data_IF_026797159577
#
_entry.id   IF_026797159577
#
_cell.length_a   1.000
_cell.length_b   1.000
_cell.length_c   1.000
_cell.angle_alpha   90.00
_cell.angle_beta   90.00
_cell.angle_gamma   90.00
#
_symmetry.space_group_name_H-M   'P 1'
#
loop_
_entity.id
_entity.type
_entity.pdbx_description
1 polymer ?
#
# COMPACT_ATOMS: atom_id res chain seq x y z
N UNK A 1 29.00 -15.55 11.00
CA UNK A 1 27.41 -14.92 11.94
C UNK A 1 28.42 -13.81 13.33
N UNK A 2 28.01 -12.37 13.49
CA UNK A 2 27.52 -12.31 14.21
C UNK A 2 27.38 -12.80 15.69
N UNK A 3 28.03 -12.93 16.67
CA UNK A 3 27.81 -13.75 18.02
C UNK A 3 26.56 -12.90 18.49
N UNK A 4 25.29 -13.52 18.71
CA UNK A 4 23.79 -13.12 19.25
C UNK A 4 23.09 -13.26 18.07
N UNK A 5 23.87 -13.80 16.49
CA UNK A 5 22.81 -13.79 15.37
C UNK A 5 21.34 -14.26 15.57
N UNK A 6 21.26 -15.50 16.59
CA UNK A 6 20.11 -16.48 16.69
C UNK A 6 19.09 -15.40 17.13
N UNK A 7 19.32 -14.57 18.42
CA UNK A 7 18.39 -13.59 18.98
C UNK A 7 18.07 -12.18 17.42
N UNK A 8 18.72 -12.04 16.83
CA UNK A 8 18.68 -11.11 15.56
C UNK A 8 17.88 -11.75 14.73
N UNK A 9 18.16 -12.77 14.10
CA UNK A 9 17.73 -13.78 13.30
C UNK A 9 16.02 -14.03 13.80
N UNK A 10 15.88 -13.93 15.55
CA UNK A 10 14.46 -14.44 15.78
C UNK A 10 13.67 -12.77 15.86
N UNK A 11 14.27 -11.71 16.29
CA UNK A 11 13.81 -10.32 16.11
C UNK A 11 13.52 -10.40 14.56
N UNK A 12 14.47 -10.45 13.01
CA UNK A 12 13.51 -10.63 11.75
C UNK A 12 13.20 -10.82 11.19
N UNK A 13 12.73 -12.36 11.94
CA UNK A 13 11.27 -12.94 11.76
C UNK A 13 9.95 -12.36 12.30
N UNK A 14 10.47 -12.14 13.69
CA UNK A 14 9.09 -11.56 14.26
C UNK A 14 8.74 -9.81 12.84
N UNK A 15 9.66 -9.02 12.78
CA UNK A 15 9.55 -8.04 11.74
C UNK A 15 8.75 -8.66 10.56
N UNK A 16 9.39 -9.75 9.95
CA UNK A 16 8.42 -10.20 8.65
C UNK A 16 7.12 -10.69 8.77
N UNK A 17 6.87 -11.20 9.76
CA UNK A 17 5.54 -11.15 10.42
C UNK A 17 4.89 -10.15 10.66
N UNK A 18 5.29 -9.40 11.45
CA UNK A 18 4.52 -7.94 10.85
C UNK A 18 4.38 -7.39 9.55
N UNK A 19 5.03 -7.71 8.68
CA UNK A 19 4.91 -7.46 7.12
C UNK A 19 3.55 -7.82 6.51
N UNK A 20 3.54 -9.42 7.20
CA UNK A 20 2.45 -9.89 6.75
C UNK A 20 1.11 -9.01 7.39
N UNK A 21 1.38 -9.70 8.44
CA UNK A 21 0.15 -8.67 9.11
C UNK A 21 -0.25 -7.91 8.79
N UNK A 22 0.36 -6.38 8.86
CA UNK A 22 -0.17 -5.72 8.10
C UNK A 22 -0.15 -5.41 6.37
N UNK A 23 0.11 -6.95 5.50
CA UNK A 23 0.02 -6.89 4.23
C UNK A 23 -1.63 -7.19 4.09
N UNK A 24 -2.40 -8.04 5.53
CA UNK A 24 -3.40 -8.51 5.43
C UNK A 24 -4.62 -6.67 5.60
N UNK A 25 -3.96 -6.40 6.96
CA UNK A 25 -4.31 -5.20 6.96
C UNK A 25 -4.98 -4.47 5.95
N UNK A 26 -3.68 -4.05 5.11
CA UNK A 26 -3.74 -3.35 3.87
C UNK A 26 -4.69 -3.68 3.07
N UNK A 27 -5.09 -5.26 2.47
CA UNK A 27 -6.40 -6.11 1.60
C UNK A 27 -7.23 -5.92 2.38
N UNK A 28 -7.63 -5.47 3.89
CA UNK A 28 -8.86 -5.53 4.28
C UNK A 28 -9.51 -4.26 4.98
N UNK A 29 -8.63 -3.79 5.10
CA UNK A 29 -8.91 -2.10 5.42
C UNK A 29 -10.44 -1.81 4.82
N UNK A 30 -11.61 -1.65 5.88
CA UNK A 30 -12.72 -0.50 4.76
C UNK A 30 -12.33 1.11 5.18
N UNK A 31 -11.29 1.66 6.38
CA UNK A 31 -11.41 2.44 6.82
C UNK A 31 -10.13 3.17 6.22
N UNK A 32 -10.47 4.64 5.76
CA UNK A 32 -9.19 5.12 5.49
C UNK A 32 -8.17 5.97 5.96
N UNK A 33 -8.44 6.03 7.58
CA UNK A 33 -7.35 5.95 8.67
C UNK A 33 -6.18 5.23 8.60
N UNK A 34 -6.70 3.38 8.80
CA UNK A 34 -6.41 2.53 8.95
C UNK A 34 -5.66 2.07 8.00
N UNK A 35 -5.73 2.32 6.41
CA UNK A 35 -5.36 1.95 5.13
C UNK A 35 -3.40 2.30 5.14
N UNK A 36 -3.18 3.77 5.52
CA UNK A 36 -2.14 4.36 6.03
C UNK A 36 -1.69 4.20 7.13
N UNK A 37 -2.07 3.35 8.30
CA UNK A 37 -1.08 2.93 9.17
C UNK A 37 -0.87 1.56 8.43
N UNK A 38 -1.78 1.08 8.10
CA UNK A 38 -1.26 -0.24 7.53
C UNK A 38 0.15 -0.38 6.75
N UNK A 39 0.01 0.61 5.15
CA UNK A 39 1.02 0.99 4.66
C UNK A 39 2.68 1.43 5.31
N UNK A 40 1.86 2.31 6.38
CA UNK A 40 3.50 2.95 6.88
C UNK A 40 3.86 1.34 7.72
N UNK A 41 3.53 0.72 8.11
CA UNK A 41 3.57 -0.03 8.94
C UNK A 41 4.55 -1.22 8.34
N UNK A 42 3.80 -1.99 6.82
CA UNK A 42 4.44 -2.39 5.77
C UNK A 42 6.09 -1.94 5.75
N UNK A 43 6.18 -0.66 5.57
CA UNK A 43 7.30 -0.07 5.32
C UNK A 43 8.30 0.33 6.55
N UNK A 44 8.16 0.62 7.98
CA UNK A 44 8.91 0.31 8.73
C UNK A 44 9.25 -0.90 8.88
N UNK A 45 8.43 -1.96 9.32
CA UNK A 45 8.81 -3.56 9.31
C UNK A 45 10.19 -3.93 8.27
N UNK A 46 9.44 -3.69 7.41
CA UNK A 46 10.61 -3.87 6.41
C UNK A 46 11.99 -3.39 6.41
N UNK A 47 12.05 -2.09 6.75
CA UNK A 47 12.97 -1.34 6.98
C UNK A 47 14.16 -2.11 8.32
N UNK A 48 12.98 -2.32 9.49
CA UNK A 48 13.68 -2.99 10.29
C UNK A 48 14.00 -4.57 10.32
N UNK A 49 13.69 -5.58 9.50
CA UNK A 49 13.28 -6.77 8.84
C UNK A 49 14.90 -6.66 8.10
N UNK A 50 15.35 -5.83 7.41
CA UNK A 50 16.54 -6.00 6.61
C UNK A 50 17.52 -4.97 7.45
N UNK A 51 17.20 -4.02 7.98
CA UNK A 51 18.67 -4.24 9.47
C UNK A 51 18.72 -4.98 10.17
N UNK A 52 18.19 -5.88 10.61
CA UNK A 52 17.85 -7.22 11.29
C UNK A 52 18.89 -8.17 10.79
N UNK A 53 18.31 -8.77 9.56
CA UNK A 53 19.18 -9.37 8.77
C UNK A 53 20.48 -9.08 8.61
N UNK A 54 20.55 -8.04 7.95
CA UNK A 54 22.04 -7.32 7.99
C UNK A 54 22.94 -7.48 9.13
N UNK A 55 22.48 -7.19 10.30
CA UNK A 55 23.25 -7.08 11.12
C UNK A 55 23.78 -8.37 11.61
N UNK A 56 22.90 -9.47 11.65
CA UNK A 56 22.88 -11.04 12.17
C UNK A 56 24.43 -11.33 10.84
N UNK A 57 24.30 -11.11 9.88
CA UNK A 57 24.81 -11.14 9.06
C UNK A 57 26.07 -10.78 8.25
N UNK A 58 26.54 -9.50 9.22
CA UNK A 58 27.65 -8.50 8.60
C UNK A 58 29.27 -8.94 9.10
N UNK A 59 29.14 -9.86 9.45
CA UNK A 59 30.87 -10.42 10.30
C UNK A 59 30.50 -11.96 9.69
N UNK A 60 31.66 -12.55 9.71
CA UNK A 60 32.48 -13.78 9.28
C UNK A 60 32.25 -14.25 7.70
N UNK A 61 31.80 -15.59 8.30
CA UNK A 61 31.67 -16.40 6.54
C UNK A 61 30.19 -15.77 5.89
N UNK A 62 29.39 -15.48 6.78
CA UNK A 62 28.34 -14.75 6.09
C UNK A 62 28.02 -13.51 5.57
N UNK A 63 29.20 -12.60 5.75
CA UNK A 63 29.89 -11.32 5.33
C UNK A 63 29.03 -11.40 3.66
N UNK A 64 29.44 -11.99 3.10
CA UNK A 64 29.46 -11.74 1.49
C UNK A 64 27.52 -12.29 1.37
N UNK A 65 27.55 -12.72 2.05
CA UNK A 65 25.60 -12.96 1.68
C UNK A 65 24.83 -11.37 2.23
N UNK A 66 25.39 -10.90 3.18
CA UNK A 66 25.11 -9.88 3.77
C UNK A 66 25.57 -8.38 2.46
N UNK A 67 26.58 -8.58 2.23
CA UNK A 67 26.90 -7.75 0.58
C UNK A 67 26.02 -7.76 -0.43
N UNK A 68 25.66 -9.18 -0.72
CA UNK A 68 24.81 -9.62 -1.96
C UNK A 68 23.10 -9.12 -1.71
N UNK A 69 22.59 -9.39 -0.37
CA UNK A 69 21.57 -8.88 0.03
C UNK A 69 21.10 -7.50 0.23
N UNK A 70 22.00 -6.86 0.04
CA UNK A 70 22.05 -5.14 0.28
C UNK A 70 22.06 -4.84 -1.09
N UNK A 71 22.46 -5.59 -2.10
CA UNK A 71 22.80 -5.58 -3.83
C UNK A 71 21.44 -5.68 -4.01
N UNK A 72 21.08 -6.90 -3.93
CA UNK A 72 20.09 -7.26 -4.37
C UNK A 72 18.66 -6.24 -4.07
N UNK A 73 18.84 -5.88 -2.65
CA UNK A 73 17.75 -4.57 -2.53
C UNK A 73 17.46 -3.13 -3.10
N UNK A 74 18.97 -2.74 -3.72
CA UNK A 74 19.46 -1.79 -4.15
C UNK A 74 18.59 -1.68 -5.92
N UNK A 75 19.26 -2.80 -6.16
CA UNK A 75 18.98 -3.34 -7.49
C UNK A 75 17.60 -4.06 -7.93
N UNK A 76 16.68 -3.60 -7.11
CA UNK A 76 15.50 -4.12 -7.02
C UNK A 76 14.37 -2.59 -7.20
N UNK A 77 14.00 -2.35 -8.15
CA UNK A 77 13.02 -0.66 -8.10
C UNK A 77 12.09 -0.81 -6.58
N UNK A 78 11.38 -1.73 -6.87
CA UNK A 78 10.33 -1.95 -6.02
C UNK A 78 10.47 -1.81 -4.08
N UNK A 79 11.88 -2.66 -3.99
CA UNK A 79 12.22 -2.79 -2.75
C UNK A 79 13.25 -1.39 -2.24
N UNK A 80 13.61 -0.82 -3.48
CA UNK A 80 14.59 0.78 -3.53
C UNK A 80 13.40 1.91 -3.03
N UNK A 81 12.71 1.88 -4.03
CA UNK A 81 11.15 2.65 -3.93
C UNK A 81 10.65 2.79 -2.59
N UNK A 82 10.15 1.15 -1.84
CA UNK A 82 9.51 1.15 -0.72
C UNK A 82 10.90 1.65 0.56
N UNK A 83 12.33 1.83 0.47
CA UNK A 83 12.67 2.02 1.44
C UNK A 83 12.97 3.58 1.29
N UNK A 84 13.08 4.25 0.38
CA UNK A 84 13.10 5.45 -0.02
C UNK A 84 11.84 6.30 0.39
N UNK A 85 11.12 5.39 0.51
CA UNK A 85 9.62 5.83 0.83
C UNK A 85 9.74 5.96 2.41
N UNK A 86 10.31 4.78 2.51
CA UNK A 86 10.18 5.07 4.75
C UNK A 86 10.75 6.06 4.86
N UNK A 87 12.20 6.21 4.64
CA UNK A 87 13.40 6.99 5.01
C UNK A 87 13.17 8.36 4.85
N UNK A 88 12.49 9.03 3.67
CA UNK A 88 11.17 10.21 3.18
C UNK A 88 10.24 10.75 4.46
N UNK A 89 9.42 9.50 5.01
CA UNK A 89 8.48 9.31 5.47
C UNK A 89 8.99 9.80 7.50
N UNK A 90 10.13 8.98 7.07
CA UNK A 90 10.55 9.58 8.90
C UNK A 90 11.34 10.79 8.48
N UNK A 91 11.76 11.31 7.76
CA UNK A 91 12.76 12.75 7.31
C UNK A 91 11.29 14.06 7.03
N UNK A 92 10.05 13.83 6.96
CA UNK A 92 9.72 14.78 6.23
C UNK A 92 8.09 14.36 6.99
N UNK A 93 8.26 15.35 7.93
CA UNK A 93 6.96 15.48 8.75
C UNK A 93 5.82 16.51 8.34
N UNK A 94 6.12 17.01 6.62
CA UNK A 94 5.28 17.62 5.97
C UNK A 94 4.74 17.68 4.92
N UNK A 95 4.83 16.29 4.51
CA UNK A 95 4.48 15.87 3.77
C UNK A 95 2.79 15.69 3.86
N UNK A 96 1.36 15.99 2.97
CA UNK A 96 -0.01 16.02 3.41
C UNK A 96 0.16 14.45 2.92
N UNK A 97 -0.42 13.52 3.66
CA UNK A 97 -0.80 12.06 3.80
C UNK A 97 -2.02 12.55 3.00
N UNK A 98 -2.22 11.27 1.47
CA UNK A 98 -3.33 11.45 1.03
C UNK A 98 -3.91 9.96 0.44
N UNK A 99 -5.16 9.85 1.16
CA UNK A 99 -5.73 8.52 0.77
C UNK A 99 -7.10 8.69 0.69
N UNK A 100 -7.46 8.14 -1.16
CA UNK A 100 -8.67 7.74 -1.50
C UNK A 100 -10.02 7.48 -0.64
N UNK A 101 -10.61 8.06 -0.13
CA UNK A 101 -11.75 7.94 0.73
C UNK A 101 -12.96 6.96 -0.52
N UNK A 102 -13.89 5.89 -0.07
CA UNK A 102 -14.66 5.08 -0.81
C UNK A 102 -15.92 6.13 -1.62
N UNK A 103 -16.23 6.37 -2.40
CA UNK A 103 -16.55 7.43 -3.34
C UNK A 103 -17.74 6.37 -4.22
N UNK A 104 -18.92 6.91 -4.00
CA UNK A 104 -20.22 6.51 -5.50
C UNK A 104 -20.31 7.28 -6.45
N UNK A 105 -20.18 7.13 -7.65
CA UNK A 105 -20.41 8.50 -8.71
C UNK A 105 -21.44 7.22 -9.50
N UNK A 106 -22.22 8.39 -10.11
CA UNK A 106 -23.26 8.73 -11.36
C UNK A 106 -22.86 8.91 -12.62
N UNK A 107 -22.59 8.51 -13.83
CA UNK A 107 -22.19 9.36 -14.93
C UNK A 107 -21.46 10.18 -14.63
N UNK A 108 -21.05 10.51 -13.81
CA UNK A 108 -19.37 11.50 -13.79
C UNK A 108 -20.08 12.64 -13.49
N UNK A 109 -21.17 13.30 -13.08
CA UNK A 109 -21.73 14.13 -12.65
C UNK A 109 -22.01 14.53 -11.08
N UNK A 110 -22.18 13.56 -10.48
CA UNK A 110 -22.30 13.27 -8.87
C UNK A 110 -21.17 12.42 -8.05
N UNK A 111 -20.75 13.04 -7.32
CA UNK A 111 -19.67 11.76 -6.65
C UNK A 111 -19.86 12.28 -5.07
N UNK A 112 -20.17 10.72 -4.27
CA UNK A 112 -20.00 11.00 -2.37
C UNK A 112 -19.31 10.09 -2.34
N UNK A 113 -18.82 10.33 -0.75
CA UNK A 113 -18.41 9.96 -0.11
C UNK A 113 -18.70 10.20 1.53
N UNK A 114 -18.88 9.13 2.10
CA UNK A 114 -19.43 8.85 3.76
C UNK A 114 -20.40 8.66 3.36
N UNK A 115 -21.37 9.09 4.75
CA UNK A 115 -23.22 8.46 4.54
C UNK A 115 -23.34 10.24 3.99
N UNK A 116 -24.10 9.67 2.97
CA UNK A 116 -24.82 11.01 2.24
C UNK A 116 -26.05 10.41 1.16
N UNK A 117 -26.79 11.60 0.73
CA UNK A 117 -28.23 11.32 0.41
C UNK A 117 -28.07 11.97 -0.65
N UNK A 118 -28.81 11.57 -1.91
CA UNK A 118 -28.63 12.54 -2.93
C UNK A 118 -29.82 12.39 -3.82
N UNK A 119 -30.80 13.40 -3.84
CA UNK A 119 -32.32 13.32 -4.27
C UNK A 119 -31.93 14.49 -5.44
N UNK A 120 -32.24 13.53 -6.72
CA UNK A 120 -31.77 14.53 -7.91
C UNK A 120 -33.57 14.71 -8.62
N UNK A 121 -34.06 15.60 -8.24
CA UNK A 121 -35.32 16.44 -8.42
C UNK A 121 -35.31 17.44 -10.01
N UNK A 122 -36.13 17.60 -10.58
CA UNK A 122 -36.08 18.65 -11.48
C UNK A 122 -35.73 17.97 -12.61
N UNK A 123 -35.20 16.93 -13.06
CA UNK A 123 -33.95 17.00 -14.45
C UNK A 123 -34.42 17.14 -15.20
N UNK A 124 -34.82 18.31 -16.07
CA UNK A 124 -34.86 18.86 -17.31
C UNK A 124 -33.92 18.82 -18.34
N UNK A 125 -33.46 18.01 -19.13
CA UNK A 125 -32.83 18.88 -20.23
C UNK A 125 -33.72 19.36 -21.52
N UNK A 126 -33.06 20.42 -21.73
CA UNK A 126 -33.65 21.67 -23.01
C UNK A 126 -32.33 21.23 -24.10
N UNK A 127 -33.43 20.54 -25.09
CA UNK A 127 -32.36 20.63 -26.65
C UNK A 127 -32.47 22.12 -26.96
N UNK A 128 -31.45 21.75 -28.24
CA UNK A 128 -30.97 22.68 -28.93
C UNK A 128 -31.96 23.05 -29.91
N UNK A 129 -32.96 22.51 -30.34
CA UNK A 129 -33.98 22.86 -31.14
C UNK A 129 -35.60 23.13 -29.82
N UNK A 130 -35.16 23.62 -28.75
CA UNK A 130 -36.03 23.56 -27.82
C UNK A 130 -37.11 22.78 -26.90
N UNK A 131 -36.80 21.65 -27.29
CA UNK A 131 -37.32 20.74 -26.97
C UNK A 131 -37.13 20.05 -25.39
N UNK A 132 -37.92 19.80 -24.81
CA UNK A 132 -37.53 19.61 -23.03
C UNK A 132 -37.92 18.21 -23.44
N UNK A 133 -36.83 17.29 -22.45
CA UNK A 133 -36.92 16.03 -21.86
C UNK A 133 -36.52 15.98 -20.43
N UNK A 134 -37.17 15.53 -19.43
CA UNK A 134 -37.47 14.96 -18.51
C UNK A 134 -36.73 13.76 -18.27
N UNK A 135 -35.41 13.66 -17.34
CA UNK A 135 -34.81 12.43 -17.18
C UNK A 135 -35.50 12.44 -15.80
N UNK A 136 -35.05 11.03 -15.79
CA UNK A 136 -35.46 10.02 -14.51
C UNK A 136 -35.06 10.92 -13.06
N UNK A 137 -36.06 10.95 -12.61
CA UNK A 137 -36.01 11.17 -11.03
C UNK A 137 -35.16 10.30 -10.24
N UNK A 138 -34.33 10.34 -9.02
CA UNK A 138 -33.22 9.30 -9.10
C UNK A 138 -32.82 10.14 -7.30
N UNK A 139 -33.22 9.16 -6.74
CA UNK A 139 -33.04 8.37 -5.34
C UNK A 139 -31.22 8.33 -5.14
N UNK A 140 -30.36 8.42 -4.55
CA UNK A 140 -29.00 7.57 -4.48
C UNK A 140 -28.60 8.11 -2.78
N UNK A 141 -28.32 6.36 -1.95
CA UNK A 141 -28.46 6.22 -0.80
C UNK A 141 -27.02 6.05 -0.56
N UNK A 142 -26.27 6.23 0.10
CA UNK A 142 -24.86 6.03 0.55
C UNK A 142 -24.94 5.71 2.10
N UNK A 143 -24.01 4.64 2.31
CA UNK A 143 -23.74 4.45 3.33
C UNK A 143 -21.71 3.99 3.37
N UNK A 144 -20.75 5.10 3.86
CA UNK A 144 -19.98 5.04 4.03
C UNK A 144 -19.20 5.00 2.48
N UNK A 145 -19.76 5.73 1.95
CA UNK A 145 -19.79 5.45 0.36
C UNK A 145 -19.31 4.82 -0.67
N UNK A 146 -20.50 3.08 0.11
CA UNK A 146 -21.24 2.13 -0.61
C UNK A 146 -22.49 2.68 -1.09
N UNK A 147 -23.45 2.42 -2.27
CA UNK A 147 -24.66 2.59 -2.27
C UNK A 147 -25.33 1.42 -1.54
N UNK A 148 -26.27 1.97 -0.95
CA UNK A 148 -27.02 0.97 -0.17
C UNK A 148 -28.90 1.27 -0.44
N UNK A 149 -29.03 1.87 -1.39
CA UNK A 149 -30.10 1.91 -1.81
C UNK A 149 -30.52 2.92 -2.64
N UNK A 150 -32.08 3.10 -2.94
CA UNK A 150 -32.80 4.24 -3.77
C UNK A 150 -33.52 3.77 -5.01
N UNK A 151 -33.53 4.91 -5.78
CA UNK A 151 -34.48 4.29 -7.04
C UNK A 151 -33.20 4.42 -8.20
N UNK A 152 -32.20 4.96 -8.16
CA UNK A 152 -30.88 4.65 -9.41
C UNK A 152 -30.84 3.48 -9.28
N UNK A 153 -30.64 2.57 -10.42
CA UNK A 153 -30.45 0.73 -10.77
C UNK A 153 -28.81 0.44 -10.42
N UNK A 154 -28.51 -0.06 -9.88
CA UNK A 154 -27.27 -0.57 -9.50
C UNK A 154 -26.18 -0.43 -10.85
N UNK A 155 -26.47 -1.26 -12.02
CA UNK A 155 -25.87 -0.79 -13.08
C UNK A 155 -25.19 1.05 -13.43
N UNK A 156 -26.18 1.56 -12.97
CA UNK A 156 -25.63 2.78 -13.53
C UNK A 156 -24.56 3.87 -12.26
N UNK A 157 -24.25 2.98 -11.14
CA UNK A 157 -23.49 3.21 -10.08
C UNK A 157 -22.23 2.46 -10.20
N UNK A 158 -21.41 3.68 -9.87
CA UNK A 158 -20.09 3.07 -9.71
C UNK A 158 -19.59 3.41 -8.27
N UNK A 159 -19.30 2.42 -7.63
CA UNK A 159 -18.17 2.29 -6.52
C UNK A 159 -16.68 2.45 -6.55
N UNK A 160 -16.27 2.68 -6.01
CA UNK A 160 -14.69 2.96 -5.83
C UNK A 160 -14.20 2.87 -4.46
N UNK A 161 -13.76 1.74 -4.33
CA UNK A 161 -13.28 1.00 -2.57
C UNK A 161 -12.05 1.73 -2.64
N UNK A 162 -11.75 2.09 -0.85
CA UNK A 162 -10.56 3.16 -0.25
C UNK A 162 -9.16 2.85 -0.80
N UNK A 163 -8.49 3.49 -0.75
CA UNK A 163 -6.81 2.78 -1.48
C UNK A 163 -5.71 4.24 -1.37
N UNK A 164 -4.85 3.27 -0.66
CA UNK A 164 -3.49 4.24 -0.70
C UNK A 164 -3.32 4.95 -2.10
N UNK A 165 -3.16 6.32 -1.98
CA UNK A 165 -2.18 7.27 -2.95
C UNK A 165 -1.15 7.05 -2.98
N UNK A 166 -0.07 6.69 -3.71
CA UNK A 166 1.28 6.48 -3.91
C UNK A 166 1.88 7.40 -4.65
N UNK A 167 3.03 8.19 -4.16
CA UNK A 167 3.44 9.48 -4.63
C UNK A 167 5.22 8.89 -5.00
N UNK A 168 5.81 9.96 -5.68
CA UNK A 168 6.99 9.63 -6.46
C UNK A 168 7.83 10.49 -4.78
N UNK A 169 8.80 9.64 -4.57
CA UNK A 169 9.44 9.52 -3.40
C UNK A 169 10.54 11.14 -3.76
N UNK A 170 11.16 12.48 -3.51
CA UNK A 170 11.88 12.79 -3.46
C UNK A 170 12.70 12.82 -2.40
N UNK A 171 13.70 12.75 -2.44
CA UNK A 171 14.58 12.54 -1.25
C UNK A 171 15.78 13.59 -1.63
N UNK A 172 17.50 13.74 -1.20
CA UNK A 172 18.54 14.40 -1.20
C UNK A 172 19.31 13.19 -2.03
N UNK A 173 19.07 11.80 -1.87
CA UNK A 173 19.58 11.35 -3.27
C UNK A 173 18.84 11.20 -4.78
N UNK A 174 17.48 11.70 -4.71
CA UNK A 174 16.94 11.56 -6.48
C UNK A 174 15.23 11.63 -6.25
N UNK A 175 14.79 11.71 -7.25
CA UNK A 175 13.36 11.06 -7.22
C UNK A 175 13.14 9.56 -7.87
N UNK A 176 12.43 9.06 -6.76
CA UNK A 176 12.40 7.49 -7.08
C UNK A 176 10.83 7.16 -7.15
N UNK A 177 10.60 6.66 -8.49
CA UNK A 177 9.40 6.89 -9.32
C UNK A 177 8.17 5.76 -8.54
N UNK A 178 7.24 5.92 -8.72
CA UNK A 178 6.35 4.85 -8.51
C UNK A 178 6.30 3.36 -9.00
N UNK A 179 6.62 2.11 -8.65
CA UNK A 179 6.76 1.41 -9.60
C UNK A 179 5.55 0.47 -10.13
N UNK A 180 5.72 0.01 -11.27
CA UNK A 180 4.35 -0.26 -11.90
C UNK A 180 3.57 1.02 -11.94
N UNK A 181 3.78 1.87 -13.06
CA UNK A 181 3.19 2.67 -13.26
C UNK A 181 1.80 2.01 -13.98
N UNK A 182 1.78 1.06 -14.89
CA UNK A 182 0.60 0.45 -15.24
C UNK A 182 -0.50 -0.12 -14.86
N UNK A 183 -0.01 -0.44 -13.40
CA UNK A 183 -1.58 -1.09 -12.22
C UNK A 183 -2.09 0.14 -12.26
N UNK A 184 -3.24 -0.57 -11.58
CA UNK A 184 -4.43 0.36 -11.45
C UNK A 184 -3.92 0.75 -9.94
N UNK A 185 -4.09 2.52 -9.54
CA UNK A 185 -3.89 2.98 -8.60
C UNK A 185 -4.27 2.41 -7.32
N UNK A 186 -5.28 1.76 -7.46
CA UNK A 186 -5.96 0.81 -6.25
C UNK A 186 -5.50 -0.33 -5.47
N UNK A 187 -4.37 -0.78 -6.72
CA UNK A 187 -3.53 -2.22 -6.36
C UNK A 187 -2.10 -2.16 -6.21
N UNK A 188 -1.78 -1.00 -6.71
CA UNK A 188 -0.18 -0.93 -6.58
C UNK A 188 0.36 -0.67 -5.05
N UNK A 189 -0.11 -0.09 -4.05
CA UNK A 189 0.16 -0.55 -2.47
C UNK A 189 0.78 -1.60 -2.25
N UNK A 190 -0.62 -2.49 -2.56
CA UNK A 190 -0.95 -4.05 -2.50
C UNK A 190 0.24 -4.81 -2.95
N UNK A 191 0.21 -4.65 -4.29
CA UNK A 191 1.57 -5.34 -5.45
C UNK A 191 2.99 -5.23 -4.55
N UNK A 192 2.83 -4.12 -4.52
CA UNK A 192 4.89 -3.54 -3.50
C UNK A 192 4.65 -3.98 -2.31
N UNK A 193 3.70 -4.34 -1.59
CA UNK A 193 3.77 -5.06 -0.63
C UNK A 193 3.91 -6.03 -0.62
N UNK A 194 3.47 -6.65 -1.15
CA UNK A 194 3.25 -8.22 -1.40
C UNK A 194 4.84 -8.87 -2.24
N UNK A 195 5.44 -7.83 -2.97
CA UNK A 195 6.85 -7.94 -3.43
C UNK A 195 7.67 -8.34 -2.03
N UNK A 196 7.49 -7.18 -1.18
CA UNK A 196 8.35 -6.89 0.13
C UNK A 196 8.05 -8.37 0.95
N UNK A 197 6.89 -8.36 0.83
CA UNK A 197 6.48 -9.67 1.88
C UNK A 197 7.38 -11.18 1.19
N UNK A 198 7.10 -10.99 -0.05
CA UNK A 198 7.90 -12.73 -0.41
C UNK A 198 9.55 -12.42 -0.87
N UNK A 199 10.22 -11.56 -1.26
CA UNK A 199 11.19 -11.28 -1.04
C UNK A 199 11.97 -11.16 0.30
N UNK A 200 11.43 -10.69 1.28
CA UNK A 200 11.96 -10.76 3.11
C UNK A 200 11.45 -12.00 3.56
N UNK A 201 10.66 -12.85 2.85
CA UNK A 201 10.41 -14.56 3.50
C UNK A 201 11.61 -15.41 2.93
N UNK A 202 12.22 -15.19 1.50
CA UNK A 202 12.73 -15.93 0.51
C UNK A 202 14.05 -15.41 1.38
N UNK A 203 14.26 -14.12 1.99
CA UNK A 203 16.11 -13.32 2.49
C UNK A 203 16.29 -14.25 3.84
N UNK A 204 14.92 -14.44 4.83
CA UNK A 204 15.00 -14.78 5.89
C UNK A 204 15.10 -16.71 5.91
N UNK A 205 14.67 -17.16 5.07
CA UNK A 205 15.09 -18.23 4.33
C UNK A 205 16.81 -18.77 4.35
N UNK A 206 16.94 -18.06 3.06
CA UNK A 206 18.77 -18.14 3.12
C UNK A 206 19.61 -17.64 4.33
N UNK A 207 19.07 -16.59 5.11
CA UNK A 207 20.03 -16.26 6.29
C UNK A 207 19.75 -17.11 7.12
N UNK A 208 18.56 -18.06 7.53
CA UNK A 208 18.22 -19.46 8.26
C UNK A 208 19.19 -20.27 8.00
N UNK A 209 19.00 -20.89 7.08
CA UNK A 209 20.41 -22.27 5.67
C UNK A 209 21.73 -21.55 6.37
N UNK A 210 21.85 -20.39 6.42
CA UNK A 210 23.61 -20.04 6.14
C UNK A 210 23.72 -20.30 7.88
N UNK A 211 22.84 -19.96 9.21
CA UNK A 211 22.35 -20.15 10.27
C UNK A 211 22.85 -21.30 10.84
N UNK A 212 22.06 -22.59 9.81
CA UNK A 212 22.28 -24.22 10.41
C UNK A 212 23.94 -24.40 9.99
N UNK A 213 24.49 -23.28 9.00
CA UNK A 213 25.58 -24.06 8.54
C UNK A 213 26.96 -23.07 9.20
N UNK A 214 26.51 -22.50 10.22
CA UNK A 214 27.84 -21.96 10.81
C UNK A 214 27.76 -22.53 12.47
N UNK A 215 26.62 -23.28 12.60
CA UNK A 215 26.46 -23.92 14.52
C UNK A 215 28.01 -24.58 14.25
N UNK A 216 28.85 -24.35 15.78
CA UNK A 216 29.42 -25.42 15.72
C UNK A 216 28.97 -26.70 16.03
N UNK A 217 29.43 -27.47 15.60
CA UNK A 217 29.21 -29.08 15.82
C UNK A 217 29.58 -29.62 17.36
#
# INVERSE_FOLDING_TARGET
>A
MRKGYEEILHNAAQEVDYVADFLEELTLVEETRKLWRAWSGILDHYAKAVSAMRRATDQGKSKGWSDKFLADQKNDPVLQYAFQSRDHASHVFEGKREANPRTVSVGGLVSLSGNSSVTLSNNVMVGADGSTRKLPDGTLDTKDGRYVGGSIPKWAVNEREHFVILKDVKTRSGVWSIPNPSTHPSKQAIEIAEHINDWLKAKLSEANEIAKLEKPR
#
